data_IF_675037082685
#
_entry.id   IF_675037082685
#
_cell.length_a   1.000
_cell.length_b   1.000
_cell.length_c   1.000
_cell.angle_alpha   90.00
_cell.angle_beta   90.00
_cell.angle_gamma   90.00
#
_symmetry.space_group_name_H-M   'P 1'
#
loop_
_entity.id
_entity.type
_entity.pdbx_description
1 polymer ?
#
# COMPACT_ATOMS: atom_id res chain seq x y z
N UNK A 1 1.57 -14.20 -22.63
CA UNK A 1 -0.28 -14.67 -22.89
C UNK A 1 -0.38 -16.02 -22.28
N UNK A 2 0.24 -16.97 -23.11
CA UNK A 2 0.11 -18.57 -22.97
C UNK A 2 0.00 -18.45 -21.21
N UNK A 3 1.48 -18.33 -20.81
CA UNK A 3 2.01 -18.64 -19.54
C UNK A 3 0.44 -17.74 -18.58
N UNK A 4 0.64 -17.05 -18.62
CA UNK A 4 -0.46 -16.07 -17.66
C UNK A 4 -2.12 -16.77 -17.79
N UNK A 5 -2.67 -17.55 -18.70
CA UNK A 5 -3.80 -17.88 -19.02
C UNK A 5 -3.79 -19.41 -18.45
N UNK A 6 -2.37 -20.16 -18.15
CA UNK A 6 -2.44 -21.54 -17.01
C UNK A 6 -2.09 -21.08 -15.99
N UNK A 7 -1.74 -19.56 -15.36
CA UNK A 7 -1.64 -19.42 -13.92
C UNK A 7 -2.98 -19.38 -13.67
N UNK A 8 -3.63 -18.16 -14.36
CA UNK A 8 -5.23 -17.62 -13.86
C UNK A 8 -5.97 -18.96 -14.11
N UNK A 9 -5.80 -19.98 -14.90
CA UNK A 9 -6.77 -21.41 -14.64
C UNK A 9 -6.42 -22.17 -13.45
N UNK A 10 -5.18 -22.11 -13.21
CA UNK A 10 -4.71 -22.83 -12.00
C UNK A 10 -4.93 -22.69 -10.72
N UNK A 11 -4.85 -20.98 -10.27
CA UNK A 11 -4.90 -20.64 -9.41
C UNK A 11 -5.76 -19.80 -8.79
N UNK A 12 -6.65 -19.36 -9.87
CA UNK A 12 -7.98 -18.21 -9.48
C UNK A 12 -8.05 -17.29 -8.54
N UNK A 13 -6.72 -16.79 -8.62
CA UNK A 13 -6.79 -15.70 -7.71
C UNK A 13 -5.89 -14.60 -8.31
N UNK A 14 -6.71 -13.97 -9.86
CA UNK A 14 -6.67 -12.99 -10.12
C UNK A 14 -7.81 -12.64 -10.61
N UNK A 15 -7.55 -10.99 -10.31
CA UNK A 15 -8.40 -10.01 -10.92
C UNK A 15 -7.76 -9.49 -12.20
N UNK A 16 -8.68 -9.81 -13.38
CA UNK A 16 -8.25 -8.72 -14.13
C UNK A 16 -8.93 -7.79 -14.43
N UNK A 17 -8.16 -6.83 -14.85
CA UNK A 17 -9.03 -5.47 -14.76
C UNK A 17 -8.72 -4.73 -16.21
N UNK A 18 -9.79 -4.67 -16.75
CA UNK A 18 -9.98 -3.58 -18.24
C UNK A 18 -9.03 -2.61 -18.39
N UNK A 19 -7.74 -2.22 -18.07
CA UNK A 19 -7.04 -1.16 -18.10
C UNK A 19 -5.40 -1.45 -19.03
N UNK A 20 -4.93 -0.62 -19.59
CA UNK A 20 -3.93 -0.73 -20.02
C UNK A 20 -2.56 -0.61 -18.84
N UNK A 21 -1.66 -1.77 -18.30
CA UNK A 21 -0.78 -1.88 -18.25
C UNK A 21 0.30 -0.87 -18.52
N UNK A 22 0.26 0.31 -17.64
CA UNK A 22 1.84 1.09 -17.64
C UNK A 22 2.21 1.77 -16.28
N UNK A 23 3.34 1.75 -16.25
CA UNK A 23 3.44 2.37 -14.99
C UNK A 23 3.17 4.01 -14.50
N UNK A 24 3.41 4.90 -15.60
CA UNK A 24 2.52 6.13 -15.52
C UNK A 24 0.78 6.12 -15.03
N UNK A 25 0.54 4.88 -15.50
CA UNK A 25 -1.04 4.30 -15.38
C UNK A 25 -1.25 3.81 -13.86
N UNK A 26 -0.51 3.80 -12.88
CA UNK A 26 -0.59 2.85 -11.40
C UNK A 26 -1.35 3.71 -11.30
N UNK A 27 -2.17 4.94 -10.81
CA UNK A 27 -2.70 5.75 -9.96
C UNK A 27 -4.13 5.26 -10.63
N UNK A 28 -4.37 5.04 -11.54
CA UNK A 28 -5.51 4.43 -12.64
C UNK A 28 -6.08 3.02 -12.05
N UNK A 29 -4.68 2.24 -12.20
CA UNK A 29 -4.80 1.19 -11.99
C UNK A 29 -5.20 0.56 -10.41
N UNK A 30 -4.69 1.04 -9.37
CA UNK A 30 -5.14 1.41 -8.09
C UNK A 30 -6.34 2.00 -8.00
N UNK A 31 -6.91 3.00 -8.44
CA UNK A 31 -8.54 3.35 -8.34
C UNK A 31 -9.65 2.16 -8.80
N UNK A 32 -8.77 1.48 -9.69
CA UNK A 32 -9.67 0.41 -10.76
C UNK A 32 -9.67 -0.66 -9.93
N UNK A 33 -8.65 -1.29 -9.34
CA UNK A 33 -8.53 -2.35 -7.98
C UNK A 33 -9.20 -1.58 -6.94
N UNK A 34 -9.37 -0.45 -6.20
CA UNK A 34 -10.51 -0.67 -5.09
C UNK A 34 -12.29 -0.92 -5.20
N UNK A 35 -12.23 -0.23 -6.76
CA UNK A 35 -13.72 -0.05 -7.29
C UNK A 35 -14.26 -1.77 -7.38
N UNK A 36 -13.11 -2.75 -8.17
CA UNK A 36 -13.15 -3.54 -8.54
C UNK A 36 -13.64 -4.34 -7.08
N UNK A 37 -12.30 -4.46 -5.85
CA UNK A 37 -12.66 -5.25 -4.82
C UNK A 37 -13.94 -4.95 -3.86
N UNK A 38 -13.77 -3.84 -4.01
CA UNK A 38 -15.02 -3.17 -3.38
C UNK A 38 -16.63 -3.84 -3.62
N UNK A 39 -16.53 -3.93 -4.80
CA UNK A 39 -17.86 -4.31 -5.86
C UNK A 39 -17.96 -6.33 -5.35
N UNK A 40 -16.54 -7.08 -5.08
CA UNK A 40 -16.48 -8.21 -5.25
C UNK A 40 -16.44 -8.53 -3.32
N UNK A 41 -15.90 -7.78 -2.90
CA UNK A 41 -15.59 -8.58 -1.60
C UNK A 41 -16.34 -7.56 -0.41
N UNK A 42 -16.89 -8.51 0.56
CA UNK A 42 -17.79 -7.40 1.79
C UNK A 42 -16.13 -7.77 2.44
N UNK A 43 -15.73 -6.10 3.20
CA UNK A 43 -14.70 -6.40 4.04
C UNK A 43 -14.49 -4.78 4.63
N UNK A 44 -14.04 -5.16 5.64
CA UNK A 44 -13.29 -3.85 6.55
C UNK A 44 -12.21 -2.78 6.35
N UNK A 45 -11.53 -3.75 5.86
CA UNK A 45 -10.33 -2.70 4.65
C UNK A 45 -9.95 -3.51 3.78
N UNK A 46 -9.04 -2.25 2.51
CA UNK A 46 -8.92 -3.05 1.51
C UNK A 46 -7.20 -2.57 1.43
N UNK A 47 -7.00 -3.90 1.21
CA UNK A 47 -5.24 -3.50 0.83
C UNK A 47 -4.57 -3.61 0.01
N UNK A 48 -3.60 -2.23 -0.09
CA UNK A 48 -3.00 -2.22 -1.62
C UNK A 48 -1.71 -3.15 -1.20
N UNK A 49 -1.03 -4.01 -1.56
CA UNK A 49 0.69 -4.54 -1.48
C UNK A 49 1.21 -4.41 -2.97
N UNK A 50 2.39 -4.19 -2.84
CA UNK A 50 3.35 -4.41 -4.00
C UNK A 50 4.16 -5.80 -3.80
N UNK A 51 3.93 -6.36 -5.12
CA UNK A 51 4.78 -7.98 -5.11
C UNK A 51 5.82 -8.21 -4.42
N UNK A 52 6.91 -7.23 -4.20
CA UNK A 52 8.01 -6.99 -4.00
C UNK A 52 8.39 -6.54 -2.49
N UNK A 53 7.81 -7.02 -1.64
CA UNK A 53 7.69 -6.99 -0.16
C UNK A 53 7.53 -8.15 0.60
N UNK A 54 7.95 -8.11 2.15
CA UNK A 54 7.82 -9.37 2.73
C UNK A 54 7.04 -8.97 3.42
N UNK A 55 5.49 -9.69 3.42
CA UNK A 55 4.32 -9.43 4.17
C UNK A 55 4.22 -10.79 4.97
N UNK A 56 3.57 -9.97 6.15
CA UNK A 56 3.23 -11.25 7.30
C UNK A 56 1.74 -11.03 7.89
N UNK A 57 0.79 -11.66 7.04
CA UNK A 57 -0.16 -11.23 7.01
C UNK A 57 -1.20 -12.13 8.42
N UNK A 58 -0.45 -11.97 9.32
CA UNK A 58 -0.63 -12.72 10.60
C UNK A 58 -0.72 -11.67 11.31
N UNK A 59 0.55 -10.55 11.40
CA UNK A 59 0.52 -9.18 11.55
C UNK A 59 -0.50 -8.35 11.50
N UNK A 60 -0.74 -8.16 10.17
CA UNK A 60 -1.51 -7.43 9.21
C UNK A 60 -2.54 -7.16 10.11
N UNK A 61 -3.56 -8.83 9.43
CA UNK A 61 -4.41 -9.37 10.62
C UNK A 61 -5.11 -8.56 11.96
N UNK A 62 -3.85 -8.50 12.76
CA UNK A 62 -3.93 -8.04 14.28
C UNK A 62 -4.24 -6.35 14.09
N UNK A 63 -3.41 -5.72 13.27
CA UNK A 63 -3.33 -4.35 13.12
C UNK A 63 -4.82 -3.91 13.09
N UNK A 64 -5.28 -4.62 11.81
CA UNK A 64 -6.54 -4.32 10.79
C UNK A 64 -7.71 -4.71 12.07
N UNK A 65 -7.69 -5.62 13.22
CA UNK A 65 -8.79 -6.15 13.74
C UNK A 65 -8.88 -5.39 14.72
N UNK A 66 -8.24 -4.19 15.14
CA UNK A 66 -7.36 -3.44 16.05
C UNK A 66 -8.82 -1.97 15.76
N UNK A 67 -9.51 -1.96 16.99
CA UNK A 67 -10.40 -0.85 17.22
C UNK A 67 -10.35 0.41 16.97
N UNK A 68 -11.03 1.22 16.59
CA UNK A 68 -10.66 2.44 16.15
C UNK A 68 -11.84 3.35 16.46
N UNK A 69 -11.52 4.77 16.71
CA UNK A 69 -12.89 5.74 16.89
C UNK A 69 -13.03 6.04 16.01
N UNK A 70 -12.86 6.49 14.74
CA UNK A 70 -12.72 6.67 13.32
C UNK A 70 -12.98 6.23 12.58
N UNK A 71 -14.27 5.65 11.43
CA UNK A 71 -14.54 4.67 10.75
C UNK A 71 -14.07 4.94 9.58
N UNK A 72 -13.55 6.32 9.12
CA UNK A 72 -12.77 6.37 7.87
C UNK A 72 -11.26 6.93 8.16
N UNK A 73 -10.17 5.50 8.28
CA UNK A 73 -9.12 5.61 8.04
C UNK A 73 -8.04 4.97 6.95
N UNK A 74 -7.33 5.80 6.80
CA UNK A 74 -5.71 5.16 5.86
C UNK A 74 -4.73 5.14 7.06
N UNK A 75 -4.85 3.59 6.59
CA UNK A 75 -3.10 3.51 7.52
C UNK A 75 -2.15 2.93 6.80
N UNK A 76 -1.25 3.69 6.92
CA UNK A 76 -0.01 3.35 6.36
C UNK A 76 1.33 3.36 6.80
N UNK A 77 2.76 3.14 6.47
CA UNK A 77 3.82 3.85 6.90
C UNK A 77 4.23 5.49 6.38
N UNK A 78 3.69 6.88 7.15
CA UNK A 78 3.32 7.97 6.21
C UNK A 78 4.77 8.27 6.31
N UNK A 79 5.03 9.23 5.29
CA UNK A 79 6.25 10.05 4.69
C UNK A 79 6.08 11.58 4.17
N UNK A 80 6.84 12.02 3.83
CA UNK A 80 6.61 13.16 3.64
C UNK A 80 8.09 13.32 2.26
N UNK A 81 7.98 14.01 0.96
CA UNK A 81 8.70 13.59 0.18
C UNK A 81 8.96 14.59 -0.60
N UNK A 82 10.60 15.32 -1.52
CA UNK A 82 10.18 16.04 -2.16
C UNK A 82 9.49 15.87 -3.59
N UNK A 83 8.62 16.94 -4.29
CA UNK A 83 8.00 16.73 -5.14
C UNK A 83 9.39 16.79 -6.25
N UNK A 84 9.29 16.23 -7.61
CA UNK A 84 10.23 16.04 -8.09
C UNK A 84 10.08 16.45 -9.20
N UNK A 85 10.75 17.77 -9.95
CA UNK A 85 10.53 18.72 -10.54
C UNK A 85 11.40 18.73 -11.88
N UNK A 86 12.15 17.53 -11.86
CA UNK A 86 13.12 17.28 -13.03
C UNK A 86 12.89 16.37 -13.96
N UNK A 87 12.37 16.56 -15.50
CA UNK A 87 11.56 15.46 -16.21
C UNK A 87 12.34 14.35 -16.70
N UNK A 88 13.65 14.44 -16.29
CA UNK A 88 14.36 12.64 -16.38
C UNK A 88 14.32 11.89 -15.09
N UNK A 89 13.72 12.52 -14.30
CA UNK A 89 13.49 11.82 -12.42
C UNK A 89 12.08 10.47 -13.16
N UNK A 90 12.23 9.27 -12.79
CA UNK A 90 11.42 8.58 -12.87
C UNK A 90 9.83 9.02 -12.27
N UNK A 91 10.31 9.92 -10.75
CA UNK A 91 8.77 10.03 -10.18
C UNK A 91 8.41 11.76 -10.42
N UNK A 92 8.54 12.38 -11.76
CA UNK A 92 8.49 13.98 -12.53
C UNK A 92 7.56 13.90 -11.97
N UNK A 93 6.55 15.09 -11.62
CA UNK A 93 5.46 15.59 -11.64
C UNK A 93 5.49 17.00 -12.63
N UNK A 94 4.89 16.70 -13.15
CA UNK A 94 4.38 17.94 -14.33
C UNK A 94 4.09 18.87 -13.88
N UNK A 95 2.87 18.84 -13.23
CA UNK A 95 2.28 20.20 -12.51
C UNK A 95 2.78 20.28 -11.35
N UNK A 96 4.25 20.03 -11.16
CA UNK A 96 4.91 20.92 -9.65
C UNK A 96 4.93 21.78 -9.22
N UNK A 97 4.67 22.92 -10.25
CA UNK A 97 4.49 24.16 -10.33
C UNK A 97 3.04 24.59 -8.87
N UNK A 98 2.30 23.86 -8.97
CA UNK A 98 1.18 23.93 -7.87
C UNK A 98 0.92 23.63 -7.12
N UNK A 99 2.26 22.60 -6.52
CA UNK A 99 3.11 22.21 -5.36
C UNK A 99 3.99 22.96 -4.49
N UNK A 100 4.53 22.65 -3.46
CA UNK A 100 5.26 23.01 -2.97
C UNK A 100 6.71 22.15 -3.39
N UNK A 101 7.87 22.69 -2.43
CA UNK A 101 9.02 21.28 -2.40
C UNK A 101 8.65 20.15 -2.12
N UNK A 102 7.70 20.10 -1.11
CA UNK A 102 7.52 18.97 -0.78
C UNK A 102 5.78 18.36 -0.71
N UNK A 103 5.57 16.94 -0.98
CA UNK A 103 4.35 16.39 -0.68
C UNK A 103 3.76 16.44 0.42
N UNK A 104 2.47 16.53 0.59
CA UNK A 104 1.94 16.10 1.97
C UNK A 104 2.41 14.96 2.54
N UNK A 105 1.36 14.51 3.90
CA UNK A 105 1.98 13.35 4.99
C UNK A 105 0.92 12.51 4.11
N UNK A 106 1.66 11.29 3.50
CA UNK A 106 0.66 10.22 2.92
C UNK A 106 1.60 8.71 2.83
N UNK A 107 0.95 7.45 2.76
CA UNK A 107 1.69 6.06 3.26
C UNK A 107 2.55 6.49 1.82
N UNK A 108 3.83 5.24 1.90
CA UNK A 108 4.44 4.71 1.40
C UNK A 108 3.83 3.74 0.18
N UNK A 109 4.13 4.03 -0.82
CA UNK A 109 3.31 3.26 -2.15
C UNK A 109 3.50 1.70 -1.62
N UNK A 110 4.42 0.91 -1.41
CA UNK A 110 4.59 -0.83 -1.64
C UNK A 110 3.63 -1.27 -0.28
N UNK A 111 2.69 -0.24 0.94
CA UNK A 111 1.75 -1.24 1.47
C UNK A 111 1.14 -0.13 2.49
N UNK A 112 -0.33 0.09 1.99
CA UNK A 112 -1.45 0.77 2.95
C UNK A 112 -2.61 0.44 2.66
N UNK A 113 -3.45 0.39 3.55
CA UNK A 113 -5.10 0.14 3.95
C UNK A 113 -6.08 1.06 3.90
N UNK A 114 -6.94 0.95 2.93
CA UNK A 114 -8.23 2.08 3.64
C UNK A 114 -9.02 1.34 4.02
N UNK A 115 -10.05 1.87 4.46
CA UNK A 115 -11.36 1.25 5.57
C UNK A 115 -12.57 1.07 4.49
N UNK A 116 -13.36 0.29 4.77
CA UNK A 116 -14.39 0.34 3.82
C UNK A 116 -15.10 1.94 3.47
N UNK A 117 -15.24 2.33 4.34
CA UNK A 117 -16.05 3.62 4.49
C UNK A 117 -15.43 4.52 2.90
N UNK A 118 -13.90 4.73 3.38
CA UNK A 118 -13.17 5.47 2.59
C UNK A 118 -13.08 4.87 0.78
N UNK A 119 -13.04 3.68 0.45
CA UNK A 119 -13.00 2.99 -0.32
C UNK A 119 -14.88 2.85 -1.07
N UNK A 120 -15.75 3.28 -0.46
CA UNK A 120 -17.33 3.74 -0.87
C UNK A 120 -17.13 4.80 -1.28
N UNK A 121 -16.76 5.63 -0.53
CA UNK A 121 -16.36 6.97 -0.74
C UNK A 121 -15.58 6.92 -2.28
N UNK A 122 -14.52 6.40 -2.48
CA UNK A 122 -14.06 6.47 -3.58
C UNK A 122 -14.44 5.84 -5.24
N UNK A 123 -15.62 5.13 -4.60
CA UNK A 123 -16.60 4.36 -5.80
C UNK A 123 -17.34 5.35 -6.30
N UNK A 124 -17.96 6.14 -5.38
CA UNK A 124 -18.95 6.98 -6.07
C UNK A 124 -18.34 8.40 -6.13
N UNK A 125 -17.16 8.81 -6.33
CA UNK A 125 -16.55 9.62 -7.04
C UNK A 125 -16.96 9.91 -8.54
N UNK A 126 -16.68 10.84 -8.88
CA UNK A 126 -17.18 11.02 -10.39
C UNK A 126 -15.84 10.82 -10.89
N UNK A 127 -15.47 10.61 -12.29
CA UNK A 127 -14.06 10.37 -12.86
C UNK A 127 -13.76 12.46 -13.14
N UNK A 128 -12.35 12.93 -12.54
CA UNK A 128 -12.06 13.34 -12.54
C UNK A 128 -12.37 14.72 -11.31
N UNK A 129 -13.68 14.25 -10.47
CA UNK A 129 -13.38 15.08 -9.16
C UNK A 129 -12.10 15.11 -8.96
N UNK A 130 -11.19 14.53 -8.45
CA UNK A 130 -10.19 14.47 -7.72
C UNK A 130 -9.15 14.23 -9.01
N UNK A 131 -7.48 15.39 -8.72
CA UNK A 131 -6.44 15.28 -9.52
C UNK A 131 -5.90 13.76 -9.58
N UNK A 132 -5.33 13.52 -10.42
CA UNK A 132 -4.23 12.22 -10.28
C UNK A 132 -2.78 12.87 -10.46
N UNK A 133 -1.83 12.26 -9.61
CA UNK A 133 -0.75 12.91 -9.87
C UNK A 133 0.42 12.01 -10.72
N UNK A 134 1.79 11.83 -11.12
CA UNK A 134 2.45 10.58 -11.91
C UNK A 134 2.77 9.56 -10.60
N UNK A 135 2.63 9.73 -9.32
CA UNK A 135 3.00 8.64 -8.43
C UNK A 135 1.88 8.02 -7.53
N UNK A 136 1.48 6.98 -7.65
CA UNK A 136 -0.11 6.45 -7.16
C UNK A 136 0.03 6.65 -5.72
N UNK A 137 0.63 6.66 -4.87
CA UNK A 137 0.94 7.21 -3.08
C UNK A 137 0.49 8.42 -2.82
N UNK A 138 1.22 9.42 -3.43
CA UNK A 138 0.92 10.84 -3.96
C UNK A 138 -0.51 10.91 -4.42
N UNK A 139 -0.74 10.42 -5.37
CA UNK A 139 -2.64 10.42 -6.28
C UNK A 139 -3.46 9.79 -4.57
N UNK A 140 -3.49 8.77 -3.77
CA UNK A 140 -4.03 8.53 -2.67
C UNK A 140 -3.86 9.12 -2.15
N UNK A 141 -2.76 9.66 -1.23
CA UNK A 141 -2.56 10.63 -0.41
C UNK A 141 -3.28 12.03 -0.11
N UNK A 142 -3.60 12.61 -1.32
CA UNK A 142 -4.10 13.50 -1.84
C UNK A 142 -5.42 13.77 -1.49
N UNK A 143 -6.22 12.46 -2.11
CA UNK A 143 -7.36 11.84 -2.11
C UNK A 143 -7.78 11.83 -0.16
N UNK A 144 -6.95 11.19 0.20
CA UNK A 144 -7.67 11.39 1.74
C UNK A 144 -7.43 12.16 2.58
N UNK A 145 -6.53 13.04 1.98
CA UNK A 145 -6.33 14.28 2.76
C UNK A 145 -7.46 15.11 2.08
N UNK A 146 -7.63 15.54 0.66
CA UNK A 146 -9.01 16.02 0.31
C UNK A 146 -10.20 15.27 0.82
N UNK A 147 -10.35 14.43 1.72
CA UNK A 147 -12.13 13.72 1.80
C UNK A 147 -11.85 13.89 3.67
N UNK A 148 -10.84 14.61 3.73
CA UNK A 148 -10.41 14.59 5.19
C UNK A 148 -10.44 13.13 6.48
N UNK A 149 -9.84 11.76 6.03
CA UNK A 149 -9.62 10.77 6.36
C UNK A 149 -8.58 10.69 7.78
N UNK A 150 -8.53 9.99 8.39
CA UNK A 150 -7.61 9.58 9.55
C UNK A 150 -6.77 9.15 8.80
N UNK A 151 -5.33 9.85 8.95
CA UNK A 151 -4.11 8.68 9.22
C UNK A 151 -3.23 8.18 9.97
N UNK A 152 -3.14 7.07 10.36
CA UNK A 152 -2.63 6.60 10.69
C UNK A 152 -1.30 5.92 10.48
N UNK A 153 -0.27 6.52 10.92
CA UNK A 153 1.37 5.89 11.38
C UNK A 153 1.38 4.71 11.78
N UNK A 154 2.07 3.58 11.04
CA UNK A 154 2.43 2.54 11.27
C UNK A 154 3.56 1.73 10.79
N UNK A 155 4.76 2.48 11.34
CA UNK A 155 6.29 1.90 10.84
C UNK A 155 6.51 0.43 10.95
N UNK A 156 5.72 -0.51 11.38
CA UNK A 156 5.86 -1.76 11.32
C UNK A 156 5.62 -2.36 9.78
N UNK A 157 5.15 -1.65 8.98
CA UNK A 157 4.70 -1.66 7.61
C UNK A 157 5.45 -1.10 6.82
N UNK A 158 7.27 -0.74 7.48
CA UNK A 158 8.29 -0.09 6.57
C UNK A 158 9.36 -0.60 7.59
N UNK A 159 9.63 -1.68 7.40
CA UNK A 159 10.85 -2.10 8.10
C UNK A 159 11.72 -2.37 7.76
N UNK A 160 13.22 -1.98 7.81
CA UNK A 160 14.34 -2.00 6.88
C UNK A 160 14.29 -3.92 7.37
N UNK A 161 14.34 -4.23 8.53
CA UNK A 161 14.66 -5.68 9.28
C UNK A 161 13.73 -6.09 9.53
N UNK A 162 13.25 -7.39 9.87
CA UNK A 162 12.50 -8.25 10.17
C UNK A 162 12.77 -8.20 11.63
N UNK A 163 11.50 -7.66 12.79
CA UNK A 163 11.08 -7.86 14.04
C UNK A 163 10.18 -8.90 14.18
N UNK A 164 10.47 -9.29 15.63
CA UNK A 164 8.98 -10.06 15.74
C UNK A 164 7.75 -9.64 16.06
N UNK A 165 7.57 -8.43 15.56
CA UNK A 165 6.40 -7.06 15.30
C UNK A 165 6.59 -6.81 14.20
N UNK A 166 7.41 -7.04 13.14
CA UNK A 166 7.43 -6.21 11.75
C UNK A 166 6.20 -6.85 10.96
N UNK A 167 5.44 -6.00 10.46
CA UNK A 167 4.38 -6.55 9.49
C UNK A 167 4.62 -6.23 8.14
N UNK A 168 5.12 -5.77 7.70
CA UNK A 168 6.14 -5.45 6.52
C UNK A 168 7.75 -5.16 6.42
N UNK A 169 8.13 -5.64 5.61
CA UNK A 169 9.93 -5.40 5.45
C UNK A 169 9.98 -5.51 4.20
N UNK A 170 10.42 -4.26 3.69
CA UNK A 170 11.40 -3.70 2.81
C UNK A 170 12.77 -3.10 2.73
N UNK A 171 13.43 -2.46 1.58
CA UNK A 171 14.87 -2.00 1.55
C UNK A 171 14.62 -0.35 1.48
N UNK A 172 13.94 -0.18 2.27
CA UNK A 172 13.85 1.28 2.06
C UNK A 172 15.71 2.04 3.21
N UNK A 173 15.93 3.31 2.21
CA UNK A 173 15.40 3.96 0.48
C UNK A 173 16.37 3.52 -0.29
N UNK A 174 16.25 2.52 -0.32
CA UNK A 174 17.55 1.76 -1.12
C UNK A 174 17.13 1.22 -2.23
N UNK A 175 15.60 0.82 -2.72
CA UNK A 175 14.78 -0.27 -3.44
C UNK A 175 13.70 0.45 -3.06
N UNK A 176 12.38 0.28 -4.37
CA UNK A 176 11.17 0.83 -4.02
C UNK A 176 10.71 -0.33 -3.19
N UNK A 177 10.68 -1.67 -3.48
CA UNK A 177 10.37 -2.85 -1.83
C UNK A 177 11.93 -3.63 -2.20
N UNK A 178 11.89 -4.64 -1.79
CA UNK A 178 13.12 -5.55 -1.42
C UNK A 178 13.79 -5.58 -2.60
N UNK A 179 15.47 -5.46 -2.62
CA UNK A 179 16.69 -5.66 -3.03
C UNK A 179 16.75 -6.93 -3.64
N UNK A 180 16.44 -7.51 -4.74
CA UNK A 180 16.36 -8.78 -5.23
C UNK A 180 15.02 -9.63 -4.60
N UNK A 181 13.99 -8.96 -4.58
CA UNK A 181 12.77 -9.74 -4.51
C UNK A 181 13.17 -11.05 -3.87
N UNK A 182 13.19 -12.49 -5.36
CA UNK A 182 13.00 -13.07 -5.05
C UNK A 182 13.90 -13.85 -4.60
N UNK A 183 15.11 -13.83 -4.09
CA UNK A 183 16.03 -14.14 -3.30
C UNK A 183 15.53 -13.70 -1.71
N UNK A 184 15.65 -12.58 -1.47
CA UNK A 184 15.29 -11.85 -0.14
C UNK A 184 14.16 -12.32 0.62
N UNK A 185 12.68 -12.48 0.34
CA UNK A 185 11.84 -13.08 0.85
C UNK A 185 12.27 -14.63 1.03
N UNK A 186 12.69 -14.93 0.74
CA UNK A 186 13.23 -16.78 1.00
C UNK A 186 13.96 -16.61 2.08
N UNK A 187 14.84 -15.59 2.10
CA UNK A 187 15.54 -15.48 3.21
C UNK A 187 15.10 -15.08 4.59
N UNK A 188 14.41 -14.05 4.36
CA UNK A 188 13.19 -13.36 5.48
C UNK A 188 12.18 -14.05 5.90
N UNK A 189 11.54 -15.36 5.27
CA UNK A 189 11.34 -16.54 5.67
C UNK A 189 11.44 -17.48 5.94
N UNK A 190 12.62 -17.90 6.20
CA UNK A 190 13.63 -19.02 6.60
C UNK A 190 14.11 -18.26 8.12
N UNK A 191 13.81 -16.78 8.58
CA UNK A 191 14.05 -16.19 9.78
C UNK A 191 13.11 -16.71 10.62
N UNK A 192 13.51 -17.26 11.84
CA UNK A 192 12.16 -17.71 13.28
C UNK A 192 11.60 -16.52 13.41
N UNK A 193 12.53 -15.42 13.23
CA UNK A 193 11.81 -14.27 13.90
C UNK A 193 10.82 -13.73 13.13
N UNK A 194 10.47 -13.80 11.78
CA UNK A 194 10.38 -13.37 10.70
C UNK A 194 8.87 -14.49 10.70
N UNK A 195 9.06 -15.60 10.31
CA UNK A 195 7.73 -17.05 10.22
C UNK A 195 7.46 -17.72 11.41
N UNK A 196 7.77 -17.49 12.53
CA UNK A 196 7.39 -18.54 13.54
C UNK A 196 7.35 -18.20 14.98
N UNK A 197 7.75 -15.99 14.74
CA UNK A 197 7.34 -15.64 15.94
C UNK A 197 6.11 -15.34 16.15
N UNK A 198 5.22 -15.79 17.84
CA UNK A 198 4.29 -15.58 18.26
C UNK A 198 3.31 -14.28 17.83
N UNK A 199 1.59 -14.15 17.81
CA UNK A 199 1.30 -12.95 17.44
C UNK A 199 1.38 -12.57 18.87
N UNK A 200 0.90 -13.66 19.80
CA UNK A 200 0.60 -12.88 21.38
C UNK A 200 1.33 -12.12 21.97
N UNK A 201 1.16 -11.11 22.88
CA UNK A 201 1.68 -10.03 23.24
C UNK A 201 2.69 -10.67 23.95
N UNK A 202 4.14 -10.49 24.69
CA UNK A 202 4.80 -11.33 25.31
C UNK A 202 4.68 -10.51 26.60
N UNK A 203 4.72 -11.53 27.87
CA UNK A 203 4.21 -11.10 28.91
C UNK A 203 4.97 -9.67 29.48
N UNK A 204 6.15 -9.41 28.96
CA UNK A 204 6.85 -8.69 29.39
C UNK A 204 6.40 -7.04 28.80
N UNK A 205 5.34 -6.98 27.93
CA UNK A 205 4.96 -5.99 27.20
C UNK A 205 4.31 -5.02 27.99
N UNK A 206 3.50 -5.87 29.20
CA UNK A 206 2.37 -5.40 30.00
C UNK A 206 3.23 -4.63 31.66
N UNK A 207 4.43 -4.17 31.55
CA UNK A 207 5.37 -3.66 32.54
C UNK A 207 5.78 -2.40 32.36
#
# INVERSE_FOLDING_TARGET
>A
MAALKKEVAEYDDFLLLDIEEEYSKLPYKTLAFFKAAYALYDSEFYVKADDDIYLRPDRLSLLLAKERQHSQTYLGCMKKGPVFTDPKLKWYEPLSNLLGKEYFLHAYGPIYALSADVVASLVVLRNNSFRMFSNEDVTIGSWMLAMNVNHEDNRKLCEAECTSSSIAVWDIPKCSGLCNPEKKMLELHGKDICSKSSTLPSDDDNK
#
